data_IF_341656234924
#
_entry.id   IF_341656234924
#
_cell.length_a   1.000
_cell.length_b   1.000
_cell.length_c   1.000
_cell.angle_alpha   90.00
_cell.angle_beta   90.00
_cell.angle_gamma   90.00
#
_symmetry.space_group_name_H-M   'P 1'
#
loop_
_entity.id
_entity.type
_entity.pdbx_description
1 polymer ?
#
# COMPACT_ATOMS: atom_id res chain seq x y z
N UNK A 1 6.85 12.69 45.11
CA UNK A 1 5.67 11.93 44.77
C UNK A 1 5.62 12.29 42.87
N UNK A 2 5.25 11.12 42.49
CA UNK A 2 5.21 11.63 41.31
C UNK A 2 4.04 11.79 40.09
N UNK A 3 3.94 12.64 39.54
CA UNK A 3 2.60 13.10 38.88
C UNK A 3 1.79 12.06 38.66
N UNK A 4 0.44 11.77 38.95
CA UNK A 4 -0.76 10.95 38.40
C UNK A 4 -1.52 11.74 37.38
N UNK A 5 -2.22 11.10 36.17
CA UNK A 5 -2.43 11.83 35.07
C UNK A 5 -4.02 11.36 35.06
N UNK A 6 -5.30 12.14 34.74
CA UNK A 6 -6.69 11.42 34.02
C UNK A 6 -6.49 12.02 32.79
N UNK A 7 -7.57 10.95 32.46
CA UNK A 7 -8.19 11.69 30.72
C UNK A 7 -8.73 12.72 30.78
N UNK A 8 -8.76 13.58 29.51
CA UNK A 8 -9.08 14.32 29.44
C UNK A 8 -10.71 14.62 28.29
N UNK A 9 -10.67 13.67 27.47
CA UNK A 9 -12.33 13.05 27.19
C UNK A 9 -13.11 12.46 28.38
N UNK A 10 -14.79 12.49 27.92
CA UNK A 10 -15.62 11.47 28.55
C UNK A 10 -15.58 10.46 28.42
N UNK A 11 -14.83 9.43 27.64
CA UNK A 11 -14.22 8.43 26.82
C UNK A 11 -13.31 7.99 28.41
N UNK A 12 -13.72 7.26 29.00
CA UNK A 12 -13.04 6.15 30.74
C UNK A 12 -12.29 4.98 30.34
N UNK A 13 -12.26 4.54 29.38
CA UNK A 13 -11.81 2.93 28.73
C UNK A 13 -10.80 3.25 28.04
N UNK A 14 -10.04 1.60 28.18
CA UNK A 14 -8.75 1.77 27.15
C UNK A 14 -8.97 0.98 26.03
N UNK A 15 -9.97 1.81 24.81
CA UNK A 15 -10.24 1.21 23.42
C UNK A 15 -9.03 1.69 22.54
N UNK A 16 -9.83 1.04 21.47
CA UNK A 16 -8.20 0.97 20.18
C UNK A 16 -8.13 2.61 19.52
N UNK A 17 -9.96 3.68 20.23
CA UNK A 17 -9.94 4.79 19.99
C UNK A 17 -9.41 5.91 20.44
N UNK A 18 -8.93 4.90 22.25
CA UNK A 18 -8.47 6.27 23.36
C UNK A 18 -7.15 5.68 23.36
N UNK A 19 -6.24 5.57 22.36
CA UNK A 19 -4.95 5.15 22.89
C UNK A 19 -3.90 6.83 23.17
N UNK A 20 -2.94 7.11 23.88
CA UNK A 20 -3.01 8.50 24.26
C UNK A 20 -0.99 7.73 24.09
N UNK A 21 -0.48 9.13 24.24
CA UNK A 21 1.31 9.34 24.48
C UNK A 21 0.99 10.26 25.46
N UNK A 22 2.47 10.63 25.97
CA UNK A 22 2.72 11.25 27.62
C UNK A 22 3.55 11.80 26.32
N UNK A 23 3.21 13.46 27.02
CA UNK A 23 4.38 13.97 26.50
C UNK A 23 4.56 15.25 27.61
N UNK A 24 5.83 16.29 27.79
CA UNK A 24 6.16 17.04 28.36
C UNK A 24 5.86 18.56 27.83
N UNK A 25 4.63 19.17 28.47
CA UNK A 25 4.84 21.06 28.17
C UNK A 25 5.76 21.72 28.64
N UNK A 26 5.86 22.47 27.41
CA UNK A 26 6.87 24.02 28.14
C UNK A 26 6.19 24.39 29.25
N UNK A 27 5.48 24.39 30.30
CA UNK A 27 5.30 24.55 31.29
C UNK A 27 5.46 23.58 32.58
N UNK A 28 6.67 22.69 32.11
CA UNK A 28 6.56 21.44 32.87
C UNK A 28 5.39 21.05 33.45
N UNK A 29 4.62 20.23 32.74
CA UNK A 29 3.58 19.42 33.27
C UNK A 29 3.68 18.34 32.24
N UNK A 30 3.29 17.15 33.05
CA UNK A 30 2.78 15.99 32.24
C UNK A 30 1.19 15.83 31.95
N UNK A 31 1.29 15.88 29.99
CA UNK A 31 -0.20 15.64 29.52
C UNK A 31 0.05 14.44 28.88
N UNK A 32 -1.63 14.24 28.68
CA UNK A 32 -2.04 12.94 27.78
C UNK A 32 -2.11 13.77 26.29
N UNK A 33 -1.68 13.33 25.18
CA UNK A 33 -1.60 13.72 23.71
C UNK A 33 -2.62 12.47 23.21
N UNK A 34 -3.56 12.47 22.81
CA UNK A 34 -4.35 11.49 22.20
C UNK A 34 -3.88 11.16 20.49
N UNK A 35 -3.46 10.33 20.47
CA UNK A 35 -2.86 9.41 19.09
C UNK A 35 -3.88 8.87 17.76
N UNK A 36 -3.50 9.74 16.89
CA UNK A 36 -4.47 8.93 15.47
C UNK A 36 -4.11 7.65 15.74
N UNK A 37 -5.21 7.10 14.97
CA UNK A 37 -4.45 5.59 14.87
C UNK A 37 -3.52 5.16 13.68
N UNK A 38 -2.90 3.90 13.80
CA UNK A 38 -1.97 4.11 12.98
C UNK A 38 -2.51 3.66 11.51
N UNK A 39 -2.09 4.63 9.78
CA UNK A 39 -2.61 4.05 8.56
C UNK A 39 -1.77 2.71 8.11
N UNK A 40 -2.00 2.05 7.40
CA UNK A 40 -1.56 0.93 6.48
C UNK A 40 -1.30 1.20 4.86
N UNK A 41 0.31 1.15 4.53
CA UNK A 41 -0.14 0.97 3.30
C UNK A 41 -0.72 0.24 2.20
N UNK A 42 -1.16 0.29 1.16
CA UNK A 42 -2.01 -0.46 0.59
C UNK A 42 -1.26 -1.78 -0.24
N UNK A 43 -2.04 -2.83 -0.07
CA UNK A 43 -1.52 -4.31 -0.43
C UNK A 43 -1.92 -4.21 -1.87
N UNK A 44 -1.03 -5.11 -2.24
CA UNK A 44 -0.98 -5.09 -3.78
C UNK A 44 -2.29 -5.63 -4.53
N UNK A 45 -3.24 -5.55 -5.43
CA UNK A 45 -3.83 -5.70 -6.02
C UNK A 45 -3.56 -7.60 -6.72
N UNK A 46 -2.20 -7.95 -7.08
CA UNK A 46 -2.22 -9.11 -7.56
C UNK A 46 -2.76 -10.65 -6.67
N UNK A 47 -3.21 -10.42 -5.16
CA UNK A 47 -3.52 -11.34 -4.44
C UNK A 47 -2.73 -12.01 -4.23
N UNK A 48 -1.40 -12.94 -4.58
CA UNK A 48 -0.39 -13.44 -4.73
C UNK A 48 0.71 -12.97 -3.22
N UNK A 49 1.38 -11.74 -3.64
CA UNK A 49 2.35 -11.39 -3.09
C UNK A 49 1.61 -10.59 -1.85
N UNK A 50 2.38 -11.34 -0.81
CA UNK A 50 1.96 -10.76 0.80
C UNK A 50 2.40 -9.21 1.52
N UNK A 51 3.09 -8.52 0.49
CA UNK A 51 3.92 -7.51 0.31
C UNK A 51 3.17 -6.48 0.44
N UNK A 52 3.35 -5.25 0.68
CA UNK A 52 3.25 -3.67 0.78
C UNK A 52 3.27 -2.92 0.08
N UNK A 53 3.00 -2.15 -0.50
CA UNK A 53 3.58 -1.32 -1.60
C UNK A 53 4.18 -0.33 -0.93
N UNK A 54 5.73 -0.57 -1.73
CA UNK A 54 6.37 0.93 -1.58
C UNK A 54 6.21 1.97 -2.36
N UNK A 55 6.51 3.29 -1.86
CA UNK A 55 6.83 4.52 -2.09
C UNK A 55 5.34 5.18 -1.68
N UNK A 56 4.55 4.75 -1.11
CA UNK A 56 3.14 4.94 -0.85
C UNK A 56 3.05 5.05 0.46
N UNK A 57 3.06 6.61 1.02
CA UNK A 57 2.89 6.58 2.46
C UNK A 57 1.56 5.81 3.28
N UNK A 58 1.91 5.32 4.73
CA UNK A 58 1.10 4.76 5.31
C UNK A 58 0.11 5.28 5.86
N UNK A 59 -0.76 5.97 5.43
CA UNK A 59 -1.77 6.99 6.19
C UNK A 59 -3.59 6.39 6.46
N UNK A 60 -4.61 6.95 6.88
CA UNK A 60 -5.52 6.85 7.15
C UNK A 60 -6.31 7.16 5.51
N UNK A 61 -7.47 6.93 5.51
CA UNK A 61 -7.63 6.99 4.06
C UNK A 61 -8.35 8.45 3.93
N UNK A 62 -8.72 8.85 4.66
CA UNK A 62 -8.58 10.89 5.13
C UNK A 62 -7.83 11.41 4.75
N UNK A 63 -6.85 11.24 5.40
CA UNK A 63 -5.93 12.18 5.43
C UNK A 63 -5.19 11.84 4.28
N UNK A 64 -5.28 10.51 3.24
CA UNK A 64 -4.97 10.15 1.84
C UNK A 64 -5.31 11.05 1.01
N UNK A 65 -6.79 11.19 1.01
CA UNK A 65 -7.39 12.25 0.13
C UNK A 65 -6.77 13.90 0.01
N UNK A 66 -6.37 14.23 1.11
CA UNK A 66 -5.99 15.25 1.42
C UNK A 66 -3.59 15.57 1.02
N UNK A 67 -3.40 14.57 0.57
CA UNK A 67 -2.00 13.93 -0.27
C UNK A 67 -2.13 14.87 -1.35
N UNK A 68 -0.94 15.16 -1.78
CA UNK A 68 -0.80 15.14 -3.32
C UNK A 68 -0.63 14.29 -4.05
N UNK A 69 -0.70 13.74 -6.24
CA UNK A 69 -1.01 13.24 -6.34
C UNK A 69 0.37 12.31 -5.95
N UNK A 70 1.58 12.67 -6.09
CA UNK A 70 3.00 11.96 -6.45
C UNK A 70 3.01 11.43 -5.12
N UNK A 71 2.31 11.58 -3.64
CA UNK A 71 2.81 10.62 -2.76
C UNK A 71 1.84 9.32 -2.48
N UNK A 72 0.76 9.38 -3.00
CA UNK A 72 -0.67 8.50 -3.63
C UNK A 72 0.22 7.13 -4.23
N UNK A 73 0.80 7.71 -5.50
CA UNK A 73 1.19 6.31 -6.26
C UNK A 73 2.51 6.54 -6.70
N UNK A 74 3.40 5.68 -7.47
CA UNK A 74 4.45 5.60 -8.31
C UNK A 74 4.39 5.70 -9.54
N UNK A 75 5.63 6.20 -9.94
CA UNK A 75 5.47 6.98 -11.45
C UNK A 75 6.09 5.43 -12.47
N UNK A 76 4.79 4.73 -12.45
CA UNK A 76 4.82 3.12 -13.63
C UNK A 76 3.79 2.60 -13.59
N UNK A 77 4.02 2.12 -14.95
CA UNK A 77 3.11 1.17 -15.55
C UNK A 77 1.90 0.27 -13.53
N UNK A 78 0.44 0.24 -13.44
CA UNK A 78 -0.24 -0.12 -12.15
C UNK A 78 0.50 0.36 -11.07
N UNK A 79 1.21 1.86 -11.25
CA UNK A 79 1.94 2.02 -10.19
C UNK A 79 1.17 2.82 -8.60
N UNK A 80 0.96 2.03 -7.21
CA UNK A 80 -0.38 1.95 -6.95
C UNK A 80 -0.83 1.11 -6.56
N UNK A 81 -1.23 0.30 -7.46
CA UNK A 81 -1.92 -0.90 -7.58
C UNK A 81 -1.32 -2.51 -7.30
N UNK A 82 -0.52 -2.74 -8.55
CA UNK A 82 0.43 -3.48 -8.16
C UNK A 82 1.89 -3.23 -7.79
N UNK A 83 2.81 -4.95 -7.20
CA UNK A 83 4.16 -4.94 -7.05
C UNK A 83 4.85 -4.16 -8.66
N UNK A 84 6.35 -4.52 -8.42
CA UNK A 84 6.83 -4.39 -9.55
C UNK A 84 7.76 -5.25 -9.95
N UNK A 85 7.19 -6.84 -9.00
CA UNK A 85 7.79 -7.66 -9.83
C UNK A 85 6.59 -8.47 -10.65
N UNK A 86 5.34 -8.42 -9.95
CA UNK A 86 4.14 -8.82 -10.79
C UNK A 86 4.22 -8.07 -11.94
N UNK A 87 4.22 -6.72 -11.72
CA UNK A 87 3.96 -5.97 -13.45
C UNK A 87 4.94 -6.50 -14.66
N UNK A 88 6.55 -6.88 -14.20
CA UNK A 88 7.53 -7.47 -15.07
C UNK A 88 7.01 -8.58 -15.01
N UNK A 89 6.57 -9.65 -14.56
CA UNK A 89 5.90 -10.93 -14.73
C UNK A 89 4.96 -10.68 -16.13
N UNK A 90 4.08 -10.21 -15.75
CA UNK A 90 2.73 -9.82 -16.58
C UNK A 90 3.49 -9.45 -17.92
N UNK A 91 4.23 -8.29 -18.18
CA UNK A 91 4.83 -7.88 -19.45
C UNK A 91 5.40 -9.03 -20.54
N UNK A 92 6.25 -9.99 -19.51
CA UNK A 92 6.92 -11.01 -20.37
C UNK A 92 6.53 -12.19 -21.09
N UNK A 93 5.21 -12.27 -20.14
CA UNK A 93 4.75 -13.88 -20.28
C UNK A 93 3.86 -13.46 -21.61
N UNK A 94 3.56 -12.31 -21.95
CA UNK A 94 2.77 -11.88 -22.74
C UNK A 94 3.58 -11.75 -24.44
N UNK A 95 5.05 -11.95 -24.34
CA UNK A 95 5.97 -12.13 -25.12
C UNK A 95 6.07 -12.31 -25.77
N UNK A 96 6.79 -14.21 -24.95
CA UNK A 96 6.98 -15.12 -25.49
C UNK A 96 5.86 -16.10 -25.94
N UNK A 97 4.97 -16.15 -25.07
CA UNK A 97 3.42 -16.53 -25.81
C UNK A 97 3.06 -16.39 -27.18
N UNK A 98 3.09 -15.14 -27.05
CA UNK A 98 2.77 -14.39 -28.44
C UNK A 98 3.50 -15.13 -29.81
N UNK A 99 5.00 -14.55 -29.52
CA UNK A 99 6.19 -14.81 -30.29
C UNK A 99 5.96 -16.62 -31.00
N UNK A 100 5.76 -17.33 -30.09
CA UNK A 100 5.64 -18.88 -30.28
C UNK A 100 4.57 -18.93 -31.14
N UNK A 101 3.00 -18.63 -30.30
CA UNK A 101 2.00 -18.78 -30.77
C UNK A 101 1.55 -18.22 -32.72
N UNK A 102 2.08 -17.19 -32.39
CA UNK A 102 2.68 -16.72 -34.26
C UNK A 102 3.68 -17.85 -34.62
N UNK A 103 4.33 -18.53 -34.53
CA UNK A 103 5.77 -18.99 -34.65
C UNK A 103 4.80 -20.67 -35.32
N UNK A 104 4.43 -21.08 -34.46
CA UNK A 104 2.86 -22.12 -34.51
C UNK A 104 2.40 -22.05 -35.50
N UNK A 105 1.99 -20.94 -35.34
CA UNK A 105 0.30 -21.18 -36.67
C UNK A 105 1.08 -20.64 -38.13
N UNK A 106 2.02 -20.37 -38.67
CA UNK A 106 2.74 -19.69 -39.72
C UNK A 106 3.91 -21.49 -40.01
N UNK A 107 3.95 -22.18 -39.04
CA UNK A 107 4.32 -23.53 -39.56
C UNK A 107 3.39 -24.58 -39.78
N UNK A 108 2.32 -24.44 -39.08
CA UNK A 108 0.62 -25.07 -39.37
C UNK A 108 0.61 -24.61 -40.91
N UNK A 109 0.52 -23.16 -41.15
CA UNK A 109 -0.28 -22.87 -43.04
C UNK A 109 0.62 -23.51 -43.62
N UNK A 110 2.14 -23.31 -43.39
CA UNK A 110 3.24 -23.76 -44.23
C UNK A 110 2.97 -25.47 -44.82
N UNK A 111 3.15 -26.10 -43.37
CA UNK A 111 2.33 -27.75 -43.55
C UNK A 111 1.77 -27.81 -44.23
N UNK A 112 0.69 -27.15 -44.28
CA UNK A 112 -0.98 -27.61 -45.00
C UNK A 112 -0.78 -26.82 -46.65
N UNK A 113 0.07 -25.79 -47.16
CA UNK A 113 0.25 -25.70 -48.27
C UNK A 113 0.80 -26.29 -48.55
N UNK A 114 1.87 -27.49 -48.43
CA UNK A 114 2.52 -28.34 -49.06
C UNK A 114 1.90 -29.59 -49.45
N UNK A 115 0.49 -29.72 -48.74
CA UNK A 115 0.37 -31.10 -48.73
C UNK A 115 -1.56 -31.16 -49.79
#
# INVERSE_FOLDING_TARGET
>A
MVQRLTYRRRLSYNTASNKTRLSRTPGNRIVYLYTKKTGKAPKSACGICPGRLRGIRAVRPQVLMRLSKTKKHVSRAYGGSMCAKCVRDSYFVTSEDCIWCSIHMDVMVLLWCFS
#
